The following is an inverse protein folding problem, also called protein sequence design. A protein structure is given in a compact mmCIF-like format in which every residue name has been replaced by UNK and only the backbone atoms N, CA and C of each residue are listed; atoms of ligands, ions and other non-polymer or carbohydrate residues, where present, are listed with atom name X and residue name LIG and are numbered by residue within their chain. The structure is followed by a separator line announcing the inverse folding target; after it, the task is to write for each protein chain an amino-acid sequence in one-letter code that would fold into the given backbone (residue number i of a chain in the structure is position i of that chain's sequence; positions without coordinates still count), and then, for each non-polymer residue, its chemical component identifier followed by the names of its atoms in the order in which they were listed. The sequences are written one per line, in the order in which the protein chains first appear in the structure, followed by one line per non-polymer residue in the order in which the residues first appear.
data_IF_950456162740
#
_entry.id   IF_950456162740
#
_cell.length_a   1.000
_cell.length_b   1.000
_cell.length_c   1.000
_cell.angle_alpha   90.00
_cell.angle_beta   90.00
_cell.angle_gamma   90.00
#
_symmetry.space_group_name_H-M   'P 1'
#
loop_
_entity.id
_entity.type
_entity.pdbx_description
1 polymer ?
#
# COMPACT_ATOMS: atom_id res chain seq x y z
N UNK A 1 -2.96 1.00 -12.55
CA UNK A 1 -3.32 0.15 -11.31
C UNK A 1 -4.25 -0.23 -11.07
N UNK A 2 -4.47 -2.01 -10.54
CA UNK A 2 -5.40 -2.43 -10.01
C UNK A 2 -6.09 -1.79 -8.74
N UNK A 3 -7.40 -1.92 -8.88
CA UNK A 3 -7.77 -1.25 -7.45
C UNK A 3 -7.46 -1.96 -5.95
N UNK A 4 -6.87 -3.49 -5.82
CA UNK A 4 -6.25 -3.98 -5.44
C UNK A 4 -4.82 -3.18 -4.52
N UNK A 5 -4.53 -3.39 -5.56
CA UNK A 5 -3.04 -3.00 -5.45
C UNK A 5 -3.36 -1.60 -4.59
N UNK A 6 -4.14 -0.71 -5.16
CA UNK A 6 -3.71 0.55 -4.56
C UNK A 6 -4.00 1.01 -3.29
N UNK A 7 -4.90 0.05 -2.63
CA UNK A 7 -5.41 0.02 -1.51
C UNK A 7 -4.46 -0.61 -0.68
N UNK A 8 -3.95 -1.33 -1.13
CA UNK A 8 -2.60 -2.16 0.03
C UNK A 8 -1.38 -1.20 -0.25
N UNK A 9 -1.24 -0.39 -1.01
CA UNK A 9 -0.39 0.10 -1.02
C UNK A 9 -0.85 1.90 -0.29
N UNK A 10 -1.90 2.22 0.29
CA UNK A 10 -2.59 2.98 0.70
C UNK A 10 -2.50 2.54 2.38
N UNK A 11 -2.89 1.42 2.34
CA UNK A 11 -2.68 0.60 4.02
C UNK A 11 -0.95 0.78 4.04
N UNK A 12 -0.05 0.49 3.72
CA UNK A 12 1.26 0.87 3.74
C UNK A 12 1.70 1.52 4.31
N UNK A 13 1.40 2.77 3.61
CA UNK A 13 1.62 4.51 4.14
C UNK A 13 0.81 4.98 5.26
N UNK A 14 -0.75 4.53 5.18
CA UNK A 14 -1.35 5.13 5.98
C UNK A 14 -1.99 4.25 6.75
N UNK A 15 -2.16 2.96 6.62
CA UNK A 15 -2.72 2.00 7.71
C UNK A 15 -2.11 2.13 9.05
N UNK A 16 -0.72 2.61 9.56
CA UNK A 16 -1.00 3.12 11.08
C UNK A 16 -1.74 5.06 11.50
N UNK A 17 -2.28 5.64 10.88
CA UNK A 17 -2.92 6.17 10.88
C UNK A 17 -4.43 5.89 10.75
N UNK A 18 -4.65 4.91 10.55
CA UNK A 18 -6.21 4.21 11.01
C UNK A 18 -6.15 3.80 12.50
N UNK A 19 -7.41 3.55 12.93
CA UNK A 19 -8.07 3.41 13.98
C UNK A 19 -7.74 1.71 13.81
N UNK A 20 -7.28 0.86 14.68
CA UNK A 20 -7.12 -0.64 14.94
C UNK A 20 -8.69 -1.36 14.71
N UNK A 21 -9.88 -1.27 14.45
CA UNK A 21 -10.83 -1.74 13.73
C UNK A 21 -11.04 -1.53 12.65
N UNK A 22 -10.24 -0.11 12.33
CA UNK A 22 -10.43 0.03 10.54
C UNK A 22 -9.39 -0.60 9.71
N UNK A 23 -8.35 -0.50 10.33
CA UNK A 23 -7.59 -1.50 9.67
C UNK A 23 -7.05 -2.77 9.76
N UNK A 24 -7.79 -3.52 11.50
CA UNK A 24 -8.01 -4.75 10.93
C UNK A 24 -9.37 -5.28 9.86
N UNK A 25 -10.54 -4.55 9.62
CA UNK A 25 -11.35 -4.68 8.83
C UNK A 25 -10.55 -4.09 7.45
N UNK A 26 -10.12 -3.83 6.76
CA UNK A 26 -9.16 -3.97 5.49
C UNK A 26 -8.54 -4.60 5.46
N UNK A 27 -7.15 -5.00 6.71
CA UNK A 27 -6.83 -5.98 6.26
C UNK A 27 -7.14 -7.79 6.10
N UNK A 28 -8.41 -7.79 7.07
CA UNK A 28 -9.10 -9.49 6.78
C UNK A 28 -9.82 -9.61 5.75
N UNK A 29 -10.23 -8.09 5.39
CA UNK A 29 -11.05 -7.60 3.60
C UNK A 29 -9.83 -8.19 2.34
N UNK A 30 -8.53 -7.33 2.45
CA UNK A 30 -7.72 -7.28 0.98
C UNK A 30 -6.86 -7.87 1.22
N UNK A 31 -6.25 -8.29 2.22
CA UNK A 31 -4.39 -9.36 2.70
C UNK A 31 -5.35 -10.89 2.65
N UNK A 32 -6.37 -11.36 3.48
CA UNK A 32 -6.99 -12.53 4.18
C UNK A 32 -8.13 -13.28 3.15
N UNK A 33 -8.70 -12.03 2.30
CA UNK A 33 -9.71 -12.40 1.06
C UNK A 33 -11.08 -12.62 1.89
N UNK A 34 -11.47 -12.16 3.22
CA UNK A 34 -12.56 -12.80 3.96
C UNK A 34 -13.63 -11.80 3.48
N UNK A 35 -14.60 -12.61 3.37
CA UNK A 35 -15.81 -11.72 2.95
C UNK A 35 -16.51 -11.08 3.97
N UNK A 36 -17.38 -9.95 3.90
CA UNK A 36 -18.21 -9.33 4.40
C UNK A 36 -19.00 -9.91 6.11
N UNK A 37 -19.46 -11.51 6.07
CA UNK A 37 -20.01 -12.17 6.61
C UNK A 37 -18.94 -12.88 7.60
N UNK A 38 -17.64 -13.22 7.42
CA UNK A 38 -17.00 -13.89 7.71
C UNK A 38 -16.20 -13.08 9.05
N UNK A 39 -16.08 -11.44 8.44
CA UNK A 39 -15.50 -10.46 8.95
C UNK A 39 -16.56 -9.77 10.36
N UNK A 40 -17.40 -9.78 10.08
CA UNK A 40 -18.50 -9.88 10.81
C UNK A 40 -18.73 -10.49 12.17
N UNK A 41 -18.64 -11.98 11.81
CA UNK A 41 -18.26 -13.08 12.57
C UNK A 41 -17.27 -13.24 13.46
N UNK A 42 -16.11 -12.87 12.66
CA UNK A 42 -14.80 -12.58 13.50
C UNK A 42 -14.72 -11.26 14.55
N UNK A 43 -14.92 -10.36 14.01
CA UNK A 43 -14.79 -8.79 14.85
C UNK A 43 -16.32 -8.96 15.82
N UNK A 44 -17.78 -9.57 15.80
CA UNK A 44 -18.61 -9.45 16.49
C UNK A 44 -19.51 -8.38 16.30
N UNK A 45 -19.16 -8.32 15.23
CA UNK A 45 -20.86 -7.21 15.09
C UNK A 45 -21.32 -7.67 13.81
N UNK A 46 -22.16 -6.50 13.09
CA UNK A 46 -23.16 -6.80 11.95
C UNK A 46 -22.30 -6.89 10.73
N UNK A 47 -23.08 -7.54 9.36
CA UNK A 47 -22.01 -7.26 8.46
C UNK A 47 -22.43 -5.68 7.56
N UNK A 48 -23.33 -5.00 8.18
CA UNK A 48 -23.78 -3.41 7.57
C UNK A 48 -22.56 -2.91 8.31
N UNK A 49 -21.95 -2.84 9.58
CA UNK A 49 -21.12 -2.59 10.53
C UNK A 49 -19.79 -2.65 9.89
N UNK A 50 -19.42 -3.46 8.95
CA UNK A 50 -18.35 -4.25 8.50
C UNK A 50 -18.36 -3.32 6.95
N UNK A 51 -19.39 -3.28 6.36
CA UNK A 51 -19.12 -2.60 5.47
C UNK A 51 -18.85 -1.43 5.19
N UNK A 52 -19.82 -0.76 6.31
CA UNK A 52 -19.82 0.91 6.99
C UNK A 52 -18.22 1.37 7.42
N UNK A 53 -17.61 0.28 8.01
CA UNK A 53 -16.23 0.27 8.43
C UNK A 53 -15.37 0.64 7.67
N UNK A 54 -14.85 -0.35 6.35
CA UNK A 54 -14.13 -0.53 5.78
C UNK A 54 -14.52 0.58 4.22
N UNK A 55 -15.97 1.03 3.90
CA UNK A 55 -16.12 2.40 2.92
C UNK A 55 -15.49 3.73 3.76
N UNK A 56 -15.73 3.45 5.31
CA UNK A 56 -14.71 5.04 5.89
C UNK A 56 -13.35 4.75 6.21
N UNK A 57 -13.34 3.54 6.40
CA UNK A 57 -11.49 2.98 6.23
C UNK A 57 -10.99 3.61 4.55
N UNK A 58 -11.32 3.08 3.73
CA UNK A 58 -10.88 3.81 2.45
C UNK A 58 -10.92 5.14 1.88
N UNK A 59 -12.27 5.64 2.71
CA UNK A 59 -12.44 7.24 2.32
C UNK A 59 -10.92 7.88 2.95
N UNK A 60 -11.14 7.47 4.39
CA UNK A 60 -9.41 7.98 5.15
C UNK A 60 -8.49 7.95 4.42
N UNK A 61 -8.19 6.80 3.67
CA UNK A 61 -6.90 6.65 3.16
C UNK A 61 -6.46 7.32 2.05
N UNK A 62 -7.75 7.87 1.34
CA UNK A 62 -8.00 8.33 -0.45
C UNK A 62 -7.62 9.97 0.62
N UNK A 63 -8.29 10.44 1.59
CA UNK A 63 -8.42 12.00 2.01
C UNK A 63 -6.43 12.12 2.72
N UNK A 64 -6.32 11.21 3.43
CA UNK A 64 -4.50 11.12 3.53
C UNK A 64 -3.74 11.33 2.16
N UNK A 65 -4.21 10.05 1.53
CA UNK A 65 -3.18 10.94 -0.75
C UNK A 65 -3.92 11.65 -0.66
N UNK A 66 -4.82 12.43 -0.90
CA UNK A 66 -5.04 13.40 -1.30
C UNK A 66 -4.21 14.69 -0.85
N UNK A 67 -3.67 14.65 0.29
CA UNK A 67 -3.29 15.83 0.88
C UNK A 67 -1.42 15.43 1.29
N UNK A 68 -1.22 14.37 1.20
CA UNK A 68 0.25 13.83 1.27
C UNK A 68 0.82 13.27 0.17
N UNK A 69 0.12 12.77 -0.80
CA UNK A 69 0.56 12.33 -2.00
C UNK A 69 1.83 11.77 -1.96
N UNK A 70 1.79 10.30 -0.82
CA UNK A 70 2.85 9.81 -0.54
C UNK A 70 3.01 8.46 -1.82
N UNK A 71 1.90 7.70 -1.86
CA UNK A 71 1.54 6.66 -3.45
C UNK A 71 2.09 7.38 -4.22
N UNK A 72 1.89 8.46 -4.70
CA UNK A 72 1.87 9.05 -6.12
C UNK A 72 3.21 9.26 -6.27
N UNK A 73 4.11 10.02 -4.84
CA UNK A 73 5.39 10.14 -5.01
C UNK A 73 6.02 8.40 -5.02
N UNK A 74 5.78 7.87 -4.68
CA UNK A 74 6.29 6.98 -4.35
C UNK A 74 6.45 6.08 -5.99
N UNK A 75 5.05 5.75 -6.72
CA UNK A 75 5.05 6.12 -8.15
C UNK A 75 6.19 6.14 -9.14
N UNK A 76 5.82 7.66 -8.94
CA UNK A 76 6.77 8.23 -9.29
C UNK A 76 8.60 7.85 -9.60
N UNK A 77 8.51 7.88 -7.97
CA UNK A 77 10.06 7.22 -7.90
C UNK A 77 10.64 6.03 -8.64
N UNK A 78 9.84 4.73 -9.02
CA UNK A 78 9.56 3.28 -8.68
C UNK A 78 9.72 3.73 -10.35
N UNK A 79 8.92 4.54 -11.39
CA UNK A 79 8.73 4.95 -12.52
C UNK A 79 10.31 5.58 -13.43
N UNK A 80 10.95 6.25 -12.11
CA UNK A 80 11.97 6.92 -12.80
C UNK A 80 13.43 6.37 -12.26
N UNK A 81 13.08 5.36 -11.50
CA UNK A 81 14.08 4.00 -11.54
C UNK A 81 14.46 3.19 -12.22
N UNK A 82 12.43 2.98 -12.72
CA UNK A 82 12.81 1.76 -13.88
C UNK A 82 13.56 2.45 -15.19
N UNK A 83 12.85 3.47 -15.42
CA UNK A 83 14.04 4.33 -16.56
C UNK A 83 15.09 4.58 -16.38
N UNK A 84 15.65 4.92 -15.55
CA UNK A 84 17.25 4.62 -15.14
C UNK A 84 18.16 3.14 -15.16
N UNK A 85 17.32 2.35 -14.97
CA UNK A 85 18.08 0.88 -14.86
C UNK A 85 17.78 0.24 -16.58
N UNK A 86 16.39 1.17 -17.19
CA UNK A 86 16.62 1.20 -18.78
C UNK A 86 17.39 1.36 -19.46
N UNK A 87 18.38 2.73 -19.04
CA UNK A 87 18.66 3.48 -19.89
C UNK A 87 20.52 3.53 -19.67
N UNK A 88 20.67 2.74 -18.39
CA UNK A 88 21.96 2.55 -18.39
C UNK A 88 22.76 1.34 -18.69
N UNK A 89 24.11 1.06 -19.20
CA UNK A 89 24.76 -0.12 -19.96
C UNK A 89 24.07 -1.35 -18.22
N UNK A 90 24.84 -1.98 -18.93
CA UNK A 90 24.30 -3.46 -18.25
C UNK A 90 25.86 -4.02 -17.37
N UNK A 91 26.77 -3.38 -17.85
CA UNK A 91 28.08 -3.12 -17.69
C UNK A 91 28.02 -2.37 -15.91
N UNK A 92 27.39 -1.32 -16.25
CA UNK A 92 27.37 -0.18 -15.06
C UNK A 92 26.15 -0.71 -14.18
N UNK A 93 25.51 -1.26 -14.33
CA UNK A 93 24.37 -1.70 -13.80
C UNK A 93 24.69 -3.20 -13.02
N UNK A 94 26.02 -4.14 -13.46
CA UNK A 94 26.49 -5.07 -12.71
C UNK A 94 27.46 -4.50 -11.56
N UNK A 95 27.82 -3.44 -11.51
CA UNK A 95 29.25 -2.87 -10.42
C UNK A 95 28.35 -2.86 -9.37
N UNK A 96 28.76 -3.55 -8.31
CA UNK A 96 28.50 -3.54 -7.14
C UNK A 96 27.97 -2.78 -6.40
N UNK A 97 28.54 -1.02 -6.26
CA UNK A 97 28.38 0.04 -5.63
C UNK A 97 26.85 0.26 -6.25
N UNK A 98 26.64 0.22 -7.96
CA UNK A 98 25.35 1.08 -8.26
C UNK A 98 24.36 -0.02 -7.82
N UNK A 99 24.31 -1.07 -7.66
CA UNK A 99 23.48 -2.73 -7.31
C UNK A 99 23.15 -1.89 -5.45
N UNK A 100 24.23 -1.50 -4.87
CA UNK A 100 23.82 -1.60 -3.31
C UNK A 100 22.90 -0.03 -3.17
N UNK A 101 23.56 1.24 -4.54
CA UNK A 101 22.64 2.10 -4.38
C UNK A 101 21.03 1.79 -4.71
N UNK A 102 20.93 1.41 -5.80
CA UNK A 102 19.29 0.71 -6.65
C UNK A 102 18.78 -0.04 -5.02
N UNK A 103 19.53 -0.44 -4.61
CA UNK A 103 18.82 -1.71 -3.84
C UNK A 103 17.99 -0.69 -1.97
N UNK A 104 19.00 0.08 -2.22
CA UNK A 104 18.99 1.06 -1.03
C UNK A 104 17.11 2.31 -1.07
N UNK A 105 17.49 2.47 -2.50
CA UNK A 105 16.29 3.49 -2.94
C UNK A 105 15.02 2.49 -3.65
N UNK A 106 14.88 1.12 -3.92
CA UNK A 106 13.69 -0.14 -3.68
C UNK A 106 13.89 -0.42 -1.88
N UNK A 107 14.25 -0.68 -1.45
CA UNK A 107 14.29 -0.69 0.25
C UNK A 107 13.39 -0.50 0.98
N UNK A 108 12.81 0.94 0.39
CA UNK A 108 11.64 1.77 1.33
C UNK A 108 10.37 1.60 1.65
N UNK A 109 10.16 0.34 1.10
CA UNK A 109 9.05 -0.59 1.83
C UNK A 109 9.86 -1.18 3.20
N UNK A 110 9.95 -0.60 4.36
CA UNK A 110 9.92 -1.51 5.23
C UNK A 110 9.12 -0.79 6.02
N UNK A 111 7.91 -1.08 5.86
CA UNK A 111 6.87 -1.44 7.61
C UNK A 111 6.06 -2.22 7.68
#
# INVERSE_FOLDING_TARGET
MEERVLISLLLDFYGPLLTDKQRMSLQLHHEDDMSLGEIAEELGVSRQAVHDNLQRARHILNDYESKLHLVAQYEQREGLLSQLKATLPKEVLAETKVQQVLAQMEGYYGI
#
